data_IF_981807198870
#
_entry.id   IF_981807198870
#
_cell.length_a   1.000
_cell.length_b   1.000
_cell.length_c   1.000
_cell.angle_alpha   90.00
_cell.angle_beta   90.00
_cell.angle_gamma   90.00
#
_symmetry.space_group_name_H-M   'P 1'
#
loop_
_entity.id
_entity.type
_entity.pdbx_description
1 polymer ?
#
# COMPACT_ATOMS: atom_id res chain seq x y z
N UNK A 1 6.70 26.42 1.83
CA UNK A 1 5.61 26.84 2.15
C UNK A 1 4.55 25.29 2.13
N UNK A 2 4.10 25.03 3.45
CA UNK A 2 3.08 23.71 3.47
C UNK A 2 2.12 24.37 2.42
N UNK A 3 2.02 24.29 1.20
CA UNK A 3 0.83 23.71 0.17
C UNK A 3 -0.63 23.71 0.85
N UNK A 4 -1.49 24.76 1.17
CA UNK A 4 -2.52 24.20 1.69
C UNK A 4 -3.51 23.60 0.76
N UNK A 5 -3.93 22.02 1.13
CA UNK A 5 -4.39 21.13 0.70
C UNK A 5 -5.99 21.80 0.37
N UNK A 6 -6.79 21.59 -0.82
CA UNK A 6 -8.33 21.86 -0.85
C UNK A 6 -9.26 21.31 -0.05
N UNK A 7 -10.06 21.53 0.25
CA UNK A 7 -11.34 21.04 0.76
C UNK A 7 -11.76 19.30 0.56
N UNK A 8 -11.46 19.72 -0.93
CA UNK A 8 -12.08 18.38 -1.46
C UNK A 8 -10.87 17.71 -1.13
N UNK A 9 -9.69 17.58 -1.49
CA UNK A 9 -8.62 16.79 -1.37
C UNK A 9 -8.66 16.22 0.32
N UNK A 10 -8.82 17.12 1.01
CA UNK A 10 -9.01 16.65 2.57
C UNK A 10 -10.10 15.91 2.84
N UNK A 11 -11.44 16.08 2.31
CA UNK A 11 -12.59 15.21 2.27
C UNK A 11 -12.42 13.79 1.70
N UNK A 12 -11.53 13.51 0.03
CA UNK A 12 -11.43 12.68 -0.24
C UNK A 12 -10.03 11.74 0.67
N UNK A 13 -9.26 12.39 1.37
CA UNK A 13 -8.38 11.73 2.30
C UNK A 13 -9.43 10.83 3.44
N UNK A 14 -10.06 12.06 4.31
CA UNK A 14 -10.66 11.26 5.29
C UNK A 14 -11.16 9.84 5.06
N UNK A 15 -12.41 10.00 3.75
CA UNK A 15 -13.04 9.03 3.50
C UNK A 15 -12.28 7.85 3.32
N UNK A 16 -11.47 8.15 2.38
CA UNK A 16 -10.20 6.83 2.12
C UNK A 16 -9.68 6.11 3.50
N UNK A 17 -9.39 6.94 4.79
CA UNK A 17 -9.05 6.48 5.67
C UNK A 17 -10.01 5.74 6.34
N UNK A 18 -11.27 6.10 6.17
CA UNK A 18 -12.17 5.34 6.64
C UNK A 18 -12.51 3.80 6.47
N UNK A 19 -12.75 3.88 5.48
CA UNK A 19 -12.73 2.52 4.23
C UNK A 19 -11.73 1.83 4.88
N UNK A 20 -10.30 2.62 4.62
CA UNK A 20 -9.19 1.54 4.52
C UNK A 20 -8.91 1.14 6.17
N UNK A 21 -9.26 2.06 6.87
CA UNK A 21 -9.30 1.19 8.47
C UNK A 21 -10.63 -0.01 8.16
N UNK A 22 -11.43 0.09 8.01
CA UNK A 22 -12.60 -0.84 7.74
C UNK A 22 -12.14 -2.27 7.25
N UNK A 23 -11.50 -1.94 6.30
CA UNK A 23 -10.72 -3.76 5.71
C UNK A 23 -9.65 -3.72 5.97
N UNK A 24 -8.52 -2.97 6.83
CA UNK A 24 -7.76 -3.81 7.04
C UNK A 24 -7.48 -3.79 8.40
N UNK A 25 -8.74 -3.13 9.58
CA UNK A 25 -8.75 -3.50 10.56
C UNK A 25 -7.62 -2.68 11.51
N UNK A 26 -6.89 -1.81 10.95
CA UNK A 26 -5.68 -1.21 11.37
C UNK A 26 -5.97 -0.04 11.33
N UNK A 27 -5.72 1.41 12.27
CA UNK A 27 -5.66 2.85 11.88
C UNK A 27 -4.88 3.21 10.84
N UNK A 28 -3.89 2.37 10.93
CA UNK A 28 -2.95 3.35 9.85
C UNK A 28 -2.13 2.24 9.03
N UNK A 29 -2.10 1.23 8.46
CA UNK A 29 -1.87 0.40 7.56
C UNK A 29 -0.89 0.71 6.77
N UNK A 30 0.69 1.05 6.68
CA UNK A 30 1.74 0.55 5.52
C UNK A 30 1.41 0.06 4.41
N UNK A 31 2.05 0.88 3.33
CA UNK A 31 1.26 0.45 2.28
C UNK A 31 2.71 0.10 1.48
N UNK A 32 2.51 -0.76 0.12
CA UNK A 32 3.75 -1.30 -0.54
C UNK A 32 2.95 -1.45 -1.83
N UNK A 33 4.07 -1.49 -2.68
CA UNK A 33 3.84 -2.33 -4.22
C UNK A 33 3.77 -3.73 -4.03
N UNK A 34 2.70 -4.57 -4.86
CA UNK A 34 2.26 -5.56 -4.99
C UNK A 34 2.42 -5.82 -6.66
N UNK A 35 2.86 -7.16 -6.69
CA UNK A 35 2.41 -7.75 -8.00
C UNK A 35 1.02 -8.09 -7.96
N UNK A 36 0.02 -8.35 -8.49
CA UNK A 36 -1.66 -8.63 -8.61
C UNK A 36 -1.58 -9.66 -9.57
N UNK A 37 -1.97 -9.33 -10.73
CA UNK A 37 -2.25 -10.55 -11.37
C UNK A 37 -0.62 -10.56 -12.73
N UNK A 38 -0.29 -9.14 -12.61
CA UNK A 38 0.93 -9.11 -13.86
C UNK A 38 1.96 -9.43 -13.76
N UNK A 39 2.71 -9.79 -14.27
CA UNK A 39 4.36 -9.73 -14.09
C UNK A 39 5.24 -8.86 -13.61
N UNK A 40 4.29 -7.75 -13.55
CA UNK A 40 4.65 -6.32 -12.86
C UNK A 40 4.22 -5.66 -11.48
N UNK A 41 5.03 -4.98 -10.71
CA UNK A 41 4.70 -4.14 -9.93
C UNK A 41 3.95 -3.46 -9.84
N UNK A 42 1.91 -3.50 -10.56
CA UNK A 42 0.79 -2.58 -10.83
C UNK A 42 -0.10 -2.28 -9.66
N UNK A 43 0.63 -3.05 -8.71
CA UNK A 43 -0.70 -3.61 -7.72
C UNK A 43 -0.27 -2.65 -6.29
N UNK A 44 -0.94 -2.59 -5.09
CA UNK A 44 -1.11 -1.95 -4.01
C UNK A 44 -1.52 -3.11 -3.02
N UNK A 45 -0.94 -2.67 -1.83
CA UNK A 45 -1.44 -3.91 -0.72
C UNK A 45 -1.58 -3.45 1.24
N UNK A 46 -2.10 -3.52 2.06
CA UNK A 46 -1.31 -3.62 3.10
C UNK A 46 0.11 -4.22 3.26
N UNK A 47 1.28 -3.55 4.04
CA UNK A 47 2.34 -4.31 5.08
C UNK A 47 1.78 -5.76 5.93
N UNK A 48 2.61 -6.70 5.27
CA UNK A 48 2.38 -7.86 6.67
C UNK A 48 2.90 -7.69 7.43
N UNK A 49 1.95 -7.79 8.55
CA UNK A 49 2.59 -7.58 10.07
C UNK A 49 2.77 -9.01 11.41
N UNK A 50 2.63 -10.25 10.36
CA UNK A 50 3.67 -11.72 10.45
C UNK A 50 4.64 -11.80 10.40
N UNK A 51 4.92 -12.93 10.91
CA UNK A 51 6.65 -13.58 11.35
C UNK A 51 6.84 -13.66 9.72
N UNK A 52 6.21 -14.04 8.76
CA UNK A 52 6.67 -13.22 6.99
C UNK A 52 7.32 -12.22 6.70
N UNK A 53 7.75 -11.34 7.47
CA UNK A 53 8.51 -10.06 7.07
C UNK A 53 9.61 -10.24 6.02
N UNK A 54 9.82 -8.97 5.40
CA UNK A 54 10.91 -8.59 4.64
C UNK A 54 11.81 -9.90 3.80
N UNK A 55 12.04 -10.79 3.77
CA UNK A 55 12.73 -11.56 3.05
C UNK A 55 11.27 -12.48 1.94
N UNK A 56 10.95 -12.38 2.03
CA UNK A 56 9.49 -12.68 1.20
C UNK A 56 9.37 -11.46 0.16
N UNK A 57 9.63 -10.29 0.24
CA UNK A 57 9.44 -9.31 -0.16
C UNK A 57 10.34 -8.14 -0.98
N UNK A 58 11.86 -8.18 -0.49
CA UNK A 58 13.13 -8.21 -1.43
C UNK A 58 12.80 -8.16 -3.12
N UNK A 59 12.63 -7.62 -3.90
CA UNK A 59 12.43 -8.32 -4.80
C UNK A 59 13.94 -8.36 -5.39
N UNK A 60 14.54 -9.27 -5.61
CA UNK A 60 15.53 -9.64 -6.53
C UNK A 60 15.29 -10.00 -7.68
N UNK A 61 15.30 -9.14 -8.57
CA UNK A 61 15.53 -9.74 -10.48
C UNK A 61 14.89 -10.66 -10.65
N UNK A 62 13.42 -10.91 -11.16
CA UNK A 62 13.47 -12.23 -11.81
C UNK A 62 14.62 -12.73 -13.04
N UNK A 63 15.70 -13.48 -12.59
CA UNK A 63 15.18 -14.87 -12.42
C UNK A 63 15.41 -14.86 -10.57
N UNK A 64 15.60 -14.89 -9.66
CA UNK A 64 15.64 -15.11 -8.64
C UNK A 64 14.90 -15.07 -7.21
N UNK A 65 13.71 -13.90 -7.46
CA UNK A 65 12.78 -13.52 -6.41
C UNK A 65 11.75 -14.43 -5.59
N UNK A 66 11.20 -14.14 -4.52
CA UNK A 66 10.61 -15.31 -3.96
C UNK A 66 9.15 -15.77 -4.75
N UNK A 67 8.99 -17.11 -4.72
CA UNK A 67 7.75 -17.08 -5.44
C UNK A 67 6.78 -16.57 -5.39
N UNK A 68 6.18 -16.20 -6.06
CA UNK A 68 4.71 -15.53 -6.02
C UNK A 68 3.77 -17.12 -6.27
N UNK A 69 2.71 -16.78 -5.48
CA UNK A 69 1.33 -17.94 -5.63
C UNK A 69 0.81 -17.34 -7.06
N UNK A 70 -0.31 -18.49 -7.31
CA UNK A 70 -1.00 -18.65 -8.78
C UNK A 70 -2.27 -17.55 -9.50
N UNK A 71 -1.39 -16.26 -8.31
CA UNK A 71 -2.38 -14.73 -8.08
C UNK A 71 -1.50 -13.92 -8.52
N UNK A 72 -0.63 -13.89 -8.40
CA UNK A 72 1.04 -13.29 -8.78
C UNK A 72 1.18 -12.71 -7.40
N UNK A 73 0.28 -12.97 -6.28
CA UNK A 73 0.32 -11.62 -4.83
C UNK A 73 1.37 -13.07 -3.97
N UNK A 74 2.10 -12.29 -3.04
CA UNK A 74 2.44 -12.78 -1.99
C UNK A 74 1.50 -13.25 -1.22
N UNK A 75 0.85 -14.32 -0.60
CA UNK A 75 -0.19 -15.07 -0.25
C UNK A 75 -0.53 -14.33 1.34
N UNK A 76 0.82 -13.80 1.54
CA UNK A 76 0.89 -13.52 2.97
C UNK A 76 0.07 -11.50 3.18
N UNK A 77 -0.14 -11.27 1.81
CA UNK A 77 -0.32 -9.65 1.61
C UNK A 77 -2.19 -9.43 2.45
N UNK A 78 -2.43 -8.79 3.12
CA UNK A 78 -3.81 -8.67 3.62
C UNK A 78 -4.95 -7.44 2.45
N UNK A 79 -5.88 -8.09 2.75
CA UNK A 79 -7.03 -7.35 2.06
C UNK A 79 -7.00 -5.67 2.68
N UNK A 80 -7.31 -4.51 1.80
CA UNK A 80 -7.89 -5.06 0.21
C UNK A 80 -6.29 -5.06 -0.66
N UNK A 81 -6.12 -5.82 -1.87
CA UNK A 81 -5.57 -5.19 -2.79
C UNK A 81 -6.02 -4.88 -3.99
N UNK A 82 -5.45 -3.99 -4.73
CA UNK A 82 -5.71 -2.90 -5.36
C UNK A 82 -4.48 -2.80 -6.79
N UNK A 83 -5.46 -3.25 -7.73
CA UNK A 83 -4.43 -2.85 -9.35
C UNK A 83 -4.81 -1.85 -9.82
N UNK A 84 -3.98 -1.15 -10.17
CA UNK A 84 -3.90 -0.02 -11.27
C UNK A 84 -3.51 -0.25 -12.24
N UNK A 85 -3.30 -1.04 -13.05
CA UNK A 85 -2.33 -1.73 -14.69
C UNK A 85 -0.90 -0.74 -14.82
N UNK A 86 -0.23 0.02 -13.77
CA UNK A 86 0.70 0.89 -14.13
C UNK A 86 1.72 1.37 -13.03
N UNK A 87 2.23 0.37 -12.62
CA UNK A 87 3.48 1.18 -11.84
C UNK A 87 4.10 2.31 -11.54
N UNK A 88 3.56 3.56 -12.00
CA UNK A 88 3.73 4.78 -11.53
C UNK A 88 2.21 5.17 -10.84
N UNK A 89 1.61 4.65 -11.05
CA UNK A 89 -0.16 5.10 -10.42
C UNK A 89 0.35 4.28 -9.31
N UNK A 90 0.50 3.44 -9.16
CA UNK A 90 0.62 2.30 -7.71
C UNK A 90 1.81 2.45 -6.67
N UNK A 91 2.91 3.25 -7.35
CA UNK A 91 3.52 3.64 -6.86
C UNK A 91 3.19 4.89 -6.24
N UNK A 92 2.86 6.20 -6.71
CA UNK A 92 2.29 7.37 -6.21
C UNK A 92 1.07 7.00 -5.11
N UNK A 93 0.19 6.10 -5.18
CA UNK A 93 -0.76 5.91 -4.76
C UNK A 93 -0.07 5.20 -3.04
N UNK A 94 0.89 4.31 -2.98
CA UNK A 94 1.41 3.89 -2.08
C UNK A 94 2.00 4.80 -1.07
N UNK A 95 2.85 6.01 -1.75
CA UNK A 95 3.38 7.54 -1.08
C UNK A 95 2.65 7.86 -0.55
N UNK A 96 1.16 8.17 -1.15
CA UNK A 96 -0.04 9.11 -0.59
C UNK A 96 -0.31 8.57 0.37
N UNK A 97 -0.33 7.11 0.54
CA UNK A 97 -1.42 6.58 1.12
C UNK A 97 -0.63 6.74 2.78
N UNK A 98 1.08 5.97 2.39
CA UNK A 98 1.85 6.61 3.76
C UNK A 98 1.81 7.70 4.46
N UNK A 99 2.09 8.17 3.54
CA UNK A 99 2.48 10.19 4.02
C UNK A 99 1.04 10.80 4.74
N UNK A 100 0.15 9.80 4.47
CA UNK A 100 -1.08 10.08 5.48
C UNK A 100 -1.32 9.64 6.17
N UNK A 101 -0.79 8.16 6.71
CA UNK A 101 -0.52 7.82 7.89
C UNK A 101 0.30 8.37 8.86
N UNK A 102 1.60 9.18 8.66
CA UNK A 102 2.59 9.92 9.21
C UNK A 102 1.82 11.24 9.47
N UNK A 103 0.57 11.43 8.68
CA UNK A 103 0.47 13.02 9.20
C UNK A 103 -0.29 13.39 10.29
N UNK A 104 -0.78 11.84 10.80
CA UNK A 104 -1.50 11.19 12.10
C UNK A 104 -0.95 11.05 13.02
N UNK A 105 0.33 10.68 12.81
CA UNK A 105 1.17 10.47 14.07
C UNK A 105 2.37 11.50 14.57
N UNK A 106 2.59 12.36 13.77
CA UNK A 106 2.37 13.63 14.23
C UNK A 106 1.82 14.81 14.33
N UNK A 107 0.44 14.40 14.82
CA UNK A 107 -0.16 15.28 15.56
C UNK A 107 -0.62 15.18 16.77
N UNK A 108 0.56 14.26 17.43
CA UNK A 108 0.50 13.80 18.79
C UNK A 108 1.45 14.50 19.67
N UNK A 109 2.16 16.05 19.13
CA UNK A 109 3.30 16.31 19.66
C UNK A 109 2.63 17.98 19.87
#
# INVERSE_FOLDING_TARGET
MPSSQTPALMKARASAAEILKQDTGTDYPKWRLIATDSESLTGLAPVCNGERTDALHEIPDYPGGPARDEHGVYDCCPWPQIETYSTAIAAYLVELLNADAEQVDGGAQ
#
